data_IF_444729984360
#
_entry.id   IF_444729984360
#
_cell.length_a   1.000
_cell.length_b   1.000
_cell.length_c   1.000
_cell.angle_alpha   90.00
_cell.angle_beta   90.00
_cell.angle_gamma   90.00
#
_symmetry.space_group_name_H-M   'P 1'
#
loop_
_entity.id
_entity.type
_entity.pdbx_description
1 polymer ?
#
# COMPACT_ATOMS: atom_id res chain seq x y z
N UNK A 1 28.62 11.31 2.63
CA UNK A 1 28.41 10.21 2.53
C UNK A 1 27.94 9.48 4.24
N UNK A 2 28.16 9.37 5.37
CA UNK A 2 27.47 8.96 6.06
C UNK A 2 25.81 9.63 6.67
N UNK A 3 25.69 10.81 6.01
CA UNK A 3 24.29 11.15 6.24
C UNK A 3 23.38 10.33 5.09
N UNK A 4 24.12 10.85 4.04
CA UNK A 4 23.36 10.08 2.71
C UNK A 4 22.51 8.06 3.16
N UNK A 5 23.93 7.86 3.67
CA UNK A 5 23.60 5.95 3.85
C UNK A 5 22.72 6.10 4.86
N UNK A 6 22.97 7.03 5.81
CA UNK A 6 21.95 6.70 6.67
C UNK A 6 20.51 7.12 6.38
N UNK A 7 20.06 8.23 5.28
CA UNK A 7 18.59 8.68 5.01
C UNK A 7 18.25 6.77 4.22
N UNK A 8 19.39 6.32 3.47
CA UNK A 8 18.57 5.10 2.72
C UNK A 8 18.50 3.68 3.56
N UNK A 9 18.66 3.77 4.76
CA UNK A 9 18.81 2.84 5.55
C UNK A 9 17.06 3.41 6.22
N UNK A 10 17.25 4.77 6.49
CA UNK A 10 15.78 4.77 6.77
C UNK A 10 14.73 5.08 5.94
N UNK A 11 15.16 5.27 4.74
CA UNK A 11 14.21 5.09 3.79
C UNK A 11 13.87 3.39 3.32
N UNK A 12 14.57 2.78 3.43
CA UNK A 12 13.90 1.28 3.13
C UNK A 12 12.63 0.90 4.10
N UNK A 13 13.08 1.52 5.59
CA UNK A 13 11.68 1.18 5.98
C UNK A 13 10.00 2.05 5.45
N UNK A 14 10.30 3.33 5.40
CA UNK A 14 9.17 4.27 4.42
C UNK A 14 9.08 3.44 3.76
N UNK A 15 10.06 3.14 2.36
CA UNK A 15 9.81 2.08 1.18
C UNK A 15 8.91 1.16 1.66
N UNK A 16 9.62 0.05 2.41
CA UNK A 16 8.51 -1.28 2.72
C UNK A 16 6.75 -0.68 3.07
N UNK A 17 6.66 0.59 3.53
CA UNK A 17 4.98 0.57 3.59
C UNK A 17 4.75 1.25 2.17
N UNK A 18 4.99 2.19 1.49
CA UNK A 18 5.03 2.94 0.57
C UNK A 18 5.14 1.50 -0.65
N UNK A 19 5.65 -0.03 -0.39
CA UNK A 19 6.12 -1.00 -1.27
C UNK A 19 4.01 -1.95 -1.16
N UNK A 20 3.67 -1.84 -0.24
CA UNK A 20 2.99 -2.38 0.71
C UNK A 20 1.39 -1.81 0.17
N UNK A 21 1.45 -0.81 -0.03
CA UNK A 21 0.41 0.13 -0.47
C UNK A 21 0.13 -0.19 -1.80
N UNK A 22 1.63 0.57 -2.50
CA UNK A 22 1.63 -0.06 -4.31
C UNK A 22 1.21 -1.30 -4.21
N UNK A 23 1.53 -2.27 -3.96
CA UNK A 23 1.17 -3.62 -4.52
C UNK A 23 -0.40 -3.58 -4.24
N UNK A 24 -0.99 -3.08 -3.22
CA UNK A 24 -2.15 -3.32 -3.06
C UNK A 24 -2.82 -2.40 -4.20
N UNK A 25 -2.59 -1.58 -4.50
CA UNK A 25 -3.39 -0.69 -5.90
C UNK A 25 -2.97 -1.09 -7.34
N UNK A 26 -1.65 -1.83 -7.29
CA UNK A 26 -1.93 -2.54 -8.70
C UNK A 26 -2.44 -3.95 -8.56
N UNK A 27 -2.64 -4.21 -7.10
CA UNK A 27 -3.20 -5.92 -7.30
C UNK A 27 -4.67 -5.68 -8.27
N UNK A 28 -5.46 -4.75 -7.58
CA UNK A 28 -7.20 -4.28 -7.85
C UNK A 28 -6.87 -3.72 -9.30
N UNK A 29 -6.41 -2.97 -9.70
CA UNK A 29 -6.03 -2.58 -10.50
C UNK A 29 -5.83 -3.42 -11.90
N UNK A 30 -5.06 -4.14 -11.46
CA UNK A 30 -4.04 -5.40 -12.02
C UNK A 30 -5.61 -6.16 -13.08
N UNK A 31 -6.24 -6.65 -11.99
CA UNK A 31 -7.23 -7.75 -12.51
C UNK A 31 -8.35 -6.95 -12.52
N UNK A 32 -8.73 -6.15 -12.05
CA UNK A 32 -10.19 -5.34 -12.34
C UNK A 32 -10.02 -4.33 -13.24
N UNK A 33 -9.17 -3.97 -13.29
CA UNK A 33 -8.82 -2.41 -14.70
C UNK A 33 -9.69 -1.11 -13.72
N UNK A 34 -9.57 -1.34 -12.28
CA UNK A 34 -10.62 0.20 -11.93
C UNK A 34 -9.47 0.95 -10.93
N UNK A 35 -9.29 2.35 -10.72
CA UNK A 35 -8.58 2.90 -9.85
C UNK A 35 -9.65 2.98 -8.46
N UNK A 36 -9.12 1.94 -7.58
CA UNK A 36 -9.12 2.20 -6.44
C UNK A 36 -8.95 3.31 -5.60
N UNK A 37 -9.88 4.38 -5.56
CA UNK A 37 -9.80 5.13 -4.45
C UNK A 37 -9.71 5.31 -3.10
N UNK A 38 -10.62 4.31 -2.86
CA UNK A 38 -10.65 3.80 -1.35
C UNK A 38 -9.93 3.10 -0.57
N UNK A 39 -8.77 2.95 -1.44
CA UNK A 39 -7.70 2.04 -0.81
C UNK A 39 -6.73 2.65 0.42
N UNK A 40 -6.67 4.17 -0.38
CA UNK A 40 -6.01 4.92 1.12
C UNK A 40 -7.01 4.53 2.23
N UNK A 41 -8.06 5.03 2.10
CA UNK A 41 -9.25 4.64 3.51
C UNK A 41 -9.08 3.83 4.40
N UNK A 42 -8.79 2.38 3.07
CA UNK A 42 -8.51 0.76 3.68
C UNK A 42 -7.02 1.01 4.93
N UNK A 43 -6.64 1.51 4.36
CA UNK A 43 -4.61 1.97 4.86
C UNK A 43 -4.89 2.67 6.07
N UNK A 44 -5.77 3.97 6.51
CA UNK A 44 -6.23 4.59 7.92
C UNK A 44 -7.20 3.63 8.37
N UNK A 45 -8.20 3.07 7.99
CA UNK A 45 -9.13 1.92 8.32
C UNK A 45 -7.72 1.12 9.84
N UNK A 46 -6.93 0.62 8.96
CA UNK A 46 -5.73 -0.31 9.30
C UNK A 46 -5.15 0.20 10.28
N UNK A 47 -4.80 1.47 10.44
CA UNK A 47 -3.89 2.30 11.27
C UNK A 47 -4.93 2.62 12.25
N UNK A 48 -6.23 2.66 12.58
CA UNK A 48 -7.18 3.10 13.32
C UNK A 48 -7.63 1.86 14.20
N UNK A 49 -7.29 0.74 13.35
CA UNK A 49 -8.08 -0.79 13.86
C UNK A 49 -6.51 -1.47 14.83
N UNK A 50 -5.24 -1.02 14.12
CA UNK A 50 -4.53 -1.54 15.41
C UNK A 50 -3.55 -0.28 16.26
N UNK A 51 -4.27 0.82 16.04
CA UNK A 51 -4.62 1.85 17.36
C UNK A 51 -4.99 1.53 18.63
N UNK A 52 -6.50 1.24 18.63
CA UNK A 52 -7.71 0.71 19.42
C UNK A 52 -6.98 -0.64 19.75
N UNK A 53 -6.44 -1.69 18.87
CA UNK A 53 -5.79 -3.04 19.68
C UNK A 53 -4.79 -2.83 20.67
N UNK A 54 -4.00 -1.95 20.11
CA UNK A 54 -2.70 -1.91 21.00
C UNK A 54 -3.03 -1.05 22.40
N UNK A 55 -4.31 -0.08 21.94
CA UNK A 55 -4.23 0.74 23.27
C UNK A 55 -5.28 0.25 23.96
N UNK A 56 -6.32 0.01 23.73
CA UNK A 56 -7.59 -0.50 24.79
C UNK A 56 -7.21 -2.63 24.92
N UNK A 57 -7.15 -3.31 23.67
CA UNK A 57 -6.61 -3.98 23.59
C UNK A 57 -5.37 -4.88 24.53
N UNK A 58 -4.78 -3.94 24.60
CA UNK A 58 -3.10 -4.07 25.36
C UNK A 58 -2.69 -5.52 23.91
N UNK A 59 -2.55 -5.57 23.15
CA UNK A 59 -2.32 -6.50 22.38
C UNK A 59 -1.07 -5.95 21.48
N UNK A 60 -0.14 -7.37 21.51
CA UNK A 60 1.28 -7.14 20.93
C UNK A 60 1.22 -6.83 19.76
N UNK A 61 2.70 -6.27 19.12
CA UNK A 61 2.03 -5.87 17.36
C UNK A 61 2.37 -6.68 16.79
N UNK A 62 2.38 -8.43 16.70
CA UNK A 62 1.74 -9.25 16.02
C UNK A 62 0.58 -9.67 15.61
N UNK A 63 0.08 -9.72 16.60
CA UNK A 63 -1.42 -10.35 16.56
C UNK A 63 -2.25 -8.88 16.50
N UNK A 64 -1.94 -7.85 16.76
CA UNK A 64 -2.70 -6.50 16.20
C UNK A 64 -2.28 -6.54 14.95
N UNK A 65 -1.03 -6.40 14.06
CA UNK A 65 -1.59 -6.56 12.76
C UNK A 65 -2.61 -7.43 11.81
N UNK A 66 -1.90 -8.69 12.12
CA UNK A 66 -2.78 -9.65 11.52
C UNK A 66 -4.25 -9.46 11.64
N UNK A 67 -4.76 -8.75 13.17
CA UNK A 67 -6.21 -8.43 13.22
C UNK A 67 -6.91 -7.17 12.11
N UNK A 68 -5.94 -6.00 12.38
CA UNK A 68 -5.78 -5.02 11.01
C UNK A 68 -5.90 -5.48 9.69
N UNK A 69 -4.96 -6.35 9.12
CA UNK A 69 -5.47 -7.26 8.22
C UNK A 69 -6.25 -7.89 7.72
N UNK A 70 -7.10 -8.72 8.35
CA UNK A 70 -8.37 -8.94 8.21
C UNK A 70 -9.24 -7.89 8.41
N UNK A 71 -9.34 -7.10 9.14
CA UNK A 71 -10.43 -5.76 9.32
C UNK A 71 -10.79 -4.58 8.08
N UNK A 72 -8.97 -4.42 7.59
CA UNK A 72 -8.83 -4.23 6.01
C UNK A 72 -9.05 -4.92 4.62
N UNK A 73 -8.81 -6.13 4.74
CA UNK A 73 -9.39 -6.95 4.19
C UNK A 73 -10.94 -7.14 3.82
N UNK A 74 -11.57 -6.96 5.14
CA UNK A 74 -13.59 -7.24 4.81
C UNK A 74 -13.70 -5.63 4.65
N UNK A 75 -13.09 -5.06 4.86
CA UNK A 75 -14.01 -3.04 4.52
C UNK A 75 -13.50 -3.16 3.20
N UNK A 76 -12.18 -3.72 2.68
CA UNK A 76 -12.40 -3.76 1.37
C UNK A 76 -13.06 -4.39 0.50
N UNK A 77 -13.63 -5.64 1.13
CA UNK A 77 -14.83 -6.74 0.26
C UNK A 77 -16.22 -5.59 0.27
N UNK A 78 -16.16 -5.37 1.87
CA UNK A 78 -17.47 -4.55 2.06
C UNK A 78 -17.76 -2.99 0.81
N UNK A 79 -16.54 -2.08 0.48
CA UNK A 79 -16.05 -1.27 -0.16
C UNK A 79 -17.10 -2.01 -1.69
N UNK A 80 -16.26 -3.21 -2.02
CA UNK A 80 -16.50 -4.10 -3.06
C UNK A 80 -18.15 -4.43 -3.68
N UNK A 81 -18.50 -4.39 -2.65
CA UNK A 81 -19.73 -5.28 -2.29
C UNK A 81 -21.12 -4.06 -2.17
N UNK A 82 -20.79 -2.94 -1.99
CA UNK A 82 -21.58 -1.99 -2.20
C UNK A 82 -21.63 -1.14 -3.09
N UNK A 83 -20.02 -0.53 -3.63
CA UNK A 83 -19.41 0.38 -4.21
C UNK A 83 -19.50 -0.54 -5.96
N UNK A 84 -18.99 -1.62 -6.30
CA UNK A 84 -18.59 -1.63 -7.29
C UNK A 84 -19.57 -3.18 -7.58
N UNK A 85 -19.90 -3.94 -7.25
CA UNK A 85 -20.80 -4.65 -7.52
C UNK A 85 -21.78 -4.64 -8.37
N UNK A 86 -22.84 -3.46 -7.47
CA UNK A 86 -23.61 -2.95 -8.49
C UNK A 86 -23.15 -2.16 -9.80
N UNK A 87 -21.80 -1.83 -9.84
CA UNK A 87 -22.00 -1.48 -10.98
C UNK A 87 -21.44 -2.15 -12.20
N UNK A 88 -20.82 -3.39 -11.73
CA UNK A 88 -20.40 -4.38 -12.62
C UNK A 88 -21.57 -4.96 -13.52
N UNK A 89 -22.72 -5.16 -12.34
CA UNK A 89 -23.61 -5.90 -12.78
C UNK A 89 -24.66 -5.34 -14.26
N UNK A 90 -24.20 -3.74 -13.74
CA UNK A 90 -25.02 -2.78 -14.90
C UNK A 90 -24.10 -2.42 -16.06
N UNK A 91 -22.97 -3.10 -16.25
CA UNK A 91 -22.15 -2.86 -17.00
C UNK A 91 -21.41 -1.43 -16.82
N UNK A 92 -21.30 -0.39 -16.25
CA UNK A 92 -20.71 0.77 -16.17
C UNK A 92 -19.96 0.57 -15.31
N UNK A 93 -18.95 -0.04 -14.85
CA UNK A 93 -17.82 -0.21 -14.14
C UNK A 93 -16.70 0.65 -14.44
N UNK A 94 -16.38 0.70 -16.08
CA UNK A 94 -15.20 1.77 -16.34
C UNK A 94 -16.02 2.97 -16.30
N UNK A 95 -17.10 3.52 -16.83
CA UNK A 95 -17.46 4.68 -16.98
C UNK A 95 -17.55 5.53 -15.06
N UNK A 96 -18.59 4.65 -14.45
CA UNK A 96 -18.56 4.95 -13.04
C UNK A 96 -18.08 4.98 -11.72
N UNK A 97 -16.92 3.86 -12.02
CA UNK A 97 -16.28 3.28 -10.73
C UNK A 97 -15.23 3.92 -10.55
N UNK A 98 -14.54 5.11 -10.98
CA UNK A 98 -13.49 6.60 -10.67
C UNK A 98 -14.51 6.85 -9.62
N UNK A 99 -15.90 7.84 -10.00
CA UNK A 99 -16.76 8.48 -9.68
C UNK A 99 -17.00 7.96 -8.28
N UNK A 100 -17.49 6.97 -8.27
CA UNK A 100 -17.79 6.21 -7.12
C UNK A 100 -16.88 5.62 -6.33
N UNK A 101 -15.70 5.58 -6.97
CA UNK A 101 -14.32 5.40 -5.61
C UNK A 101 -13.94 6.60 -4.71
N UNK A 102 -13.92 7.67 -5.73
CA UNK A 102 -14.17 9.10 -5.40
C UNK A 102 -15.65 9.30 -4.13
N UNK A 103 -16.68 8.79 -4.25
CA UNK A 103 -17.28 9.50 -3.28
C UNK A 103 -17.31 8.22 -1.98
N UNK A 104 -17.49 6.67 -2.29
CA UNK A 104 -16.49 6.26 -1.31
C UNK A 104 -15.55 6.95 -0.32
N UNK A 105 -14.59 7.32 -0.94
CA UNK A 105 -13.07 7.44 0.01
C UNK A 105 -13.75 8.58 0.53
N UNK A 106 -14.63 9.44 -0.19
CA UNK A 106 -14.78 10.69 0.85
C UNK A 106 -16.19 10.20 2.10
N UNK A 107 -17.01 9.59 1.55
CA UNK A 107 -17.79 9.31 2.86
C UNK A 107 -16.98 8.44 3.91
N UNK A 108 -16.37 7.60 3.59
CA UNK A 108 -15.54 6.82 4.25
C UNK A 108 -14.66 7.89 5.25
N UNK A 109 -14.07 8.52 4.90
CA UNK A 109 -12.92 9.89 4.95
C UNK A 109 -13.42 10.70 6.56
N UNK A 110 -15.06 11.26 5.88
CA UNK A 110 -15.50 12.20 6.64
C UNK A 110 -16.15 11.29 8.21
N UNK A 111 -17.01 10.45 7.65
CA UNK A 111 -17.40 9.35 8.38
C UNK A 111 -16.33 8.74 9.74
N UNK A 112 -15.30 8.47 9.61
CA UNK A 112 -13.87 8.79 10.21
C UNK A 112 -13.86 9.62 10.97
N UNK A 113 -13.81 10.58 10.49
CA UNK A 113 -13.20 12.13 10.96
C UNK A 113 -14.44 12.81 12.18
N UNK A 114 -15.70 12.36 11.51
CA UNK A 114 -16.62 12.34 12.93
C UNK A 114 -17.03 11.15 13.84
N UNK A 115 -16.32 10.42 13.72
CA UNK A 115 -16.84 9.00 14.83
C UNK A 115 -15.17 9.58 15.81
N UNK A 116 -14.07 9.49 15.42
CA UNK A 116 -12.82 9.99 15.93
C UNK A 116 -12.31 11.15 16.57
N UNK A 117 -12.80 12.04 15.71
CA UNK A 117 -12.35 13.37 15.76
C UNK A 117 -11.52 13.70 14.95
N UNK A 118 -10.71 15.06 14.57
CA UNK A 118 -9.62 15.26 14.04
C UNK A 118 -8.62 15.07 15.11
N UNK A 119 -7.91 14.36 15.72
CA UNK A 119 -7.20 15.17 16.38
C UNK A 119 -6.41 13.85 16.92
N UNK A 120 -4.85 14.41 16.08
CA UNK A 120 -3.95 12.82 16.51
C UNK A 120 -3.45 12.20 17.28
N UNK A 121 -3.58 11.19 17.08
CA UNK A 121 -3.28 9.45 17.69
C UNK A 121 -1.88 9.12 18.14
N UNK A 122 -0.89 8.93 18.89
CA UNK A 122 -0.04 7.70 18.47
C UNK A 122 0.14 6.99 19.47
N UNK A 123 0.79 6.03 18.37
CA UNK A 123 0.38 4.29 19.22
C UNK A 123 0.98 4.45 20.88
N UNK A 124 0.66 3.73 21.44
CA UNK A 124 1.52 3.43 22.45
C UNK A 124 2.97 2.49 22.22
N UNK A 125 3.71 2.63 23.27
CA UNK A 125 5.53 1.90 23.23
C UNK A 125 5.19 0.54 22.88
N UNK A 126 5.16 0.12 21.65
CA UNK A 126 4.71 -1.64 21.20
C UNK A 126 5.96 -2.35 21.16
N UNK A 127 7.19 -1.50 21.02
CA UNK A 127 8.46 -1.81 20.76
C UNK A 127 9.47 -1.32 22.06
N UNK A 128 10.84 -1.87 22.49
CA UNK A 128 11.80 -1.47 22.73
C UNK A 128 12.11 -0.54 21.69
N UNK A 129 12.47 0.61 21.72
CA UNK A 129 13.29 1.54 21.04
C UNK A 129 15.37 1.36 21.42
N UNK A 130 15.64 0.82 20.72
CA UNK A 130 16.93 0.24 20.75
C UNK A 130 17.42 0.66 19.40
N UNK A 131 18.43 1.39 19.63
CA UNK A 131 19.71 1.22 18.41
C UNK A 131 20.73 0.90 17.75
N UNK A 132 20.32 0.04 16.60
CA UNK A 132 21.42 -0.56 16.43
C UNK A 132 22.35 -0.61 15.52
N UNK A 133 23.81 -0.16 15.68
CA UNK A 133 24.84 0.33 14.83
C UNK A 133 25.10 -0.98 13.85
N UNK A 134 24.79 -0.70 12.53
CA UNK A 134 25.04 -1.27 11.40
C UNK A 134 26.45 -1.44 10.92
N UNK A 135 26.81 -0.40 11.38
CA UNK A 135 28.25 0.02 10.20
C UNK A 135 28.73 1.65 10.39
N UNK A 136 29.93 1.46 10.48
CA UNK A 136 31.15 2.97 10.97
C UNK A 136 31.48 3.16 9.05
N UNK A 137 31.32 4.59 9.29
CA UNK A 137 31.67 5.61 8.21
C UNK A 137 32.85 6.58 8.49
N UNK A 138 33.88 6.34 8.68
CA UNK A 138 34.70 7.06 9.51
C UNK A 138 34.33 7.31 10.84
N UNK A 139 34.46 8.35 11.60
CA UNK A 139 33.61 8.60 12.93
C UNK A 139 32.50 8.63 13.29
N UNK A 140 31.24 8.49 11.68
CA UNK A 140 29.97 8.81 12.31
C UNK A 140 29.45 7.01 12.42
N UNK A 141 28.52 6.89 13.22
CA UNK A 141 27.85 5.44 13.36
C UNK A 141 26.98 5.32 12.05
N UNK A 142 26.36 4.68 11.23
CA UNK A 142 25.17 4.35 10.88
C UNK A 142 24.40 3.18 11.44
N UNK A 143 23.26 4.18 11.98
CA UNK A 143 22.48 2.85 13.06
C UNK A 143 20.63 2.91 12.66
N UNK A 144 20.07 2.09 12.84
CA UNK A 144 18.89 1.38 12.11
C UNK A 144 18.08 1.58 13.65
N UNK A 145 16.70 2.09 13.97
CA UNK A 145 16.31 1.98 15.32
C UNK A 145 15.52 0.37 14.84
N UNK A 146 15.14 -0.66 15.84
CA UNK A 146 14.51 -1.56 15.92
C UNK A 146 13.67 -1.88 15.36
N UNK A 147 12.70 -0.60 15.70
CA UNK A 147 11.32 -0.38 14.90
C UNK A 147 11.23 -0.33 13.54
N UNK A 148 12.45 0.50 12.78
CA UNK A 148 12.81 0.84 11.84
C UNK A 148 12.79 -0.95 10.88
N UNK A 149 13.68 -1.54 11.93
CA UNK A 149 14.48 -2.65 11.42
C UNK A 149 13.02 -3.92 11.24
N UNK A 150 12.46 -4.04 12.61
CA UNK A 150 11.11 -4.99 12.25
C UNK A 150 10.09 -4.33 11.13
N UNK A 151 9.36 -2.87 10.68
CA UNK A 151 8.89 -2.77 10.03
C UNK A 151 9.43 -3.25 8.67
N UNK A 152 10.48 -3.28 8.19
CA UNK A 152 11.24 -3.25 6.86
C UNK A 152 10.87 -4.99 7.02
N UNK A 153 11.32 -5.88 8.13
CA UNK A 153 11.49 -7.15 7.96
C UNK A 153 9.84 -7.35 7.47
N UNK A 154 9.15 -7.19 8.40
CA UNK A 154 7.55 -7.52 8.20
C UNK A 154 6.80 -7.03 7.10
N UNK A 155 7.38 -5.95 6.70
CA UNK A 155 7.06 -5.93 4.93
C UNK A 155 7.35 -6.66 3.75
N UNK A 156 8.25 -6.99 4.43
CA UNK A 156 9.46 -7.94 3.16
C UNK A 156 8.71 -9.65 3.05
N UNK A 157 8.55 -9.78 4.62
CA UNK A 157 7.79 -10.99 4.65
C UNK A 157 6.52 -11.15 4.40
N UNK A 158 5.69 -10.04 4.38
CA UNK A 158 4.06 -10.03 4.16
C UNK A 158 4.17 -9.76 2.56
N UNK A 159 4.80 -9.20 1.70
CA UNK A 159 5.57 -9.19 0.34
C UNK A 159 5.86 -10.52 -0.58
N UNK A 160 6.64 -11.54 0.84
CA UNK A 160 6.98 -12.91 0.29
C UNK A 160 6.09 -13.76 -0.05
N UNK A 161 5.44 -13.80 1.42
CA UNK A 161 3.92 -14.10 1.64
C UNK A 161 2.75 -13.94 0.44
N UNK A 162 2.46 -12.87 -0.05
CA UNK A 162 2.02 -12.51 -1.38
C UNK A 162 2.35 -13.20 -2.43
N UNK A 163 4.04 -13.14 -2.71
CA UNK A 163 4.57 -13.65 -4.15
C UNK A 163 4.24 -15.18 -3.69
N UNK A 164 4.61 -15.93 -3.05
CA UNK A 164 3.99 -17.11 -2.82
C UNK A 164 2.79 -17.71 -2.72
N UNK A 165 2.20 -16.96 -3.06
CA UNK A 165 0.40 -16.84 -2.61
C UNK A 165 -0.17 -17.02 -4.08
N UNK A 166 0.62 -16.14 -4.87
CA UNK A 166 0.32 -15.28 -6.41
C UNK A 166 1.05 -16.82 -7.07
N UNK A 167 2.20 -17.33 -7.11
CA UNK A 167 2.79 -18.33 -7.64
C UNK A 167 2.80 -19.82 -7.18
N UNK A 168 1.87 -20.31 -6.17
CA UNK A 168 1.66 -21.24 -5.51
C UNK A 168 0.34 -22.14 -5.57
N UNK A 169 -0.64 -21.25 -5.13
CA UNK A 169 -1.50 -21.54 -4.87
C UNK A 169 -2.83 -20.80 -6.34
N UNK A 170 -3.95 -21.77 -6.59
CA UNK A 170 -4.74 -21.71 -7.64
C UNK A 170 -4.97 -20.44 -8.02
N UNK A 171 -5.98 -20.45 -6.92
CA UNK A 171 -6.29 -18.69 -6.73
C UNK A 171 -5.42 -17.52 -7.09
N UNK A 172 -4.66 -17.61 -6.87
CA UNK A 172 -3.19 -16.54 -7.59
C UNK A 172 -3.28 -16.49 -8.59
N UNK A 173 -3.08 -17.97 -9.16
CA UNK A 173 -2.53 -18.23 -10.31
C UNK A 173 -3.74 -17.58 -11.18
N UNK A 174 -4.89 -18.34 -10.54
CA UNK A 174 -6.07 -17.68 -11.50
C UNK A 174 -6.39 -16.33 -11.89
N UNK A 175 -5.80 -15.36 -10.74
CA UNK A 175 -5.74 -13.62 -10.42
C UNK A 175 -4.92 -13.13 -11.33
N UNK A 176 -4.04 -13.76 -11.48
CA UNK A 176 -2.82 -13.49 -12.88
C UNK A 176 -2.96 -13.98 -13.90
N UNK A 177 -4.07 -15.22 -13.99
CA UNK A 177 -4.25 -15.34 -15.46
C UNK A 177 -5.66 -14.31 -15.71
N UNK A 178 -6.30 -13.88 -14.80
CA UNK A 178 -7.41 -12.86 -15.11
C UNK A 178 -7.33 -11.47 -15.26
N UNK A 179 -5.90 -11.07 -14.75
CA UNK A 179 -4.91 -9.71 -15.11
C UNK A 179 -4.84 -9.66 -16.53
N UNK A 180 -4.99 -10.55 -17.41
CA UNK A 180 -4.50 -10.95 -19.12
C UNK A 180 -5.94 -10.43 -19.33
N UNK A 181 -6.84 -11.61 -19.37
CA UNK A 181 -8.10 -12.30 -19.61
C UNK A 181 -9.43 -12.62 -18.80
N UNK A 182 -9.68 -11.65 -18.03
CA UNK A 182 -10.99 -12.28 -17.16
C UNK A 182 -12.09 -12.95 -18.15
N UNK A 183 -12.51 -12.26 -19.22
CA UNK A 183 -13.90 -12.95 -20.03
C UNK A 183 -13.19 -14.45 -20.19
N UNK A 184 -11.71 -14.96 -20.67
CA UNK A 184 -11.80 -15.87 -20.97
C UNK A 184 -11.31 -17.08 -20.01
N UNK A 185 -10.89 -16.13 -18.97
CA UNK A 185 -10.78 -17.11 -17.47
C UNK A 185 -11.99 -17.73 -17.55
N UNK A 186 -13.45 -16.85 -17.46
CA UNK A 186 -14.64 -17.23 -17.01
C UNK A 186 -15.14 -18.34 -17.89
N UNK A 187 -14.57 -18.29 -19.15
CA UNK A 187 -15.36 -19.36 -20.04
C UNK A 187 -14.78 -20.54 -19.92
N UNK A 188 -13.47 -20.65 -18.99
CA UNK A 188 -12.81 -21.99 -18.75
C UNK A 188 -13.40 -22.30 -17.08
N UNK A 189 -14.24 -21.55 -16.81
CA UNK A 189 -14.64 -22.28 -15.18
C UNK A 189 -14.48 -21.37 -13.85
N UNK A 190 -13.63 -20.54 -14.26
CA UNK A 190 -13.30 -19.66 -12.82
C UNK A 190 -14.33 -18.55 -12.10
N UNK A 191 -14.74 -18.46 -11.33
CA UNK A 191 -15.75 -17.54 -11.18
C UNK A 191 -15.19 -16.58 -10.68
N UNK A 192 -15.41 -15.36 -11.52
CA UNK A 192 -14.62 -14.14 -11.66
C UNK A 192 -15.05 -13.18 -10.42
N UNK A 193 -16.16 -13.59 -10.18
CA UNK A 193 -17.08 -12.29 -9.11
C UNK A 193 -15.80 -12.76 -7.80
N UNK A 194 -15.63 -14.20 -7.66
CA UNK A 194 -15.08 -14.83 -6.41
C UNK A 194 -13.88 -14.19 -6.55
N UNK A 195 -12.97 -13.92 -7.60
CA UNK A 195 -11.47 -14.14 -7.64
C UNK A 195 -11.36 -12.03 -7.51
N UNK A 196 -12.42 -11.40 -8.03
CA UNK A 196 -12.38 -10.22 -8.11
C UNK A 196 -12.50 -9.69 -6.28
N UNK A 197 -13.26 -10.43 -5.52
CA UNK A 197 -13.94 -10.25 -3.92
C UNK A 197 -12.40 -10.60 -3.17
N UNK A 198 -11.87 -11.87 -4.14
CA UNK A 198 -10.30 -12.42 -2.82
C UNK A 198 -9.57 -11.02 -3.28
N UNK A 199 -9.53 -10.75 -4.92
CA UNK A 199 -8.42 -9.45 -5.01
C UNK A 199 -8.55 -8.36 -3.92
N UNK A 200 -9.67 -7.66 -3.68
CA UNK A 200 -9.79 -6.68 -2.64
C UNK A 200 -9.51 -7.17 -1.27
N UNK A 201 -10.01 -8.50 -1.33
CA UNK A 201 -9.51 -8.90 0.35
C UNK A 201 -8.27 -8.40 0.36
N UNK A 202 -7.31 -9.32 -0.51
CA UNK A 202 -5.70 -9.62 -0.44
C UNK A 202 -5.22 -7.79 -0.77
N UNK A 203 -5.61 -7.24 -1.30
CA UNK A 203 -5.14 -5.48 -1.79
C UNK A 203 -5.75 -4.39 0.04
N UNK A 204 -6.71 -5.14 0.66
CA UNK A 204 -7.09 -4.47 1.81
C UNK A 204 -6.03 -4.90 2.64
N UNK A 205 -5.98 -6.15 3.15
CA UNK A 205 -4.93 -6.52 3.86
C UNK A 205 -3.46 -6.04 3.36
N UNK A 206 -3.21 -5.55 2.73
CA UNK A 206 -2.04 -5.23 2.08
C UNK A 206 -1.80 -3.73 2.78
N UNK A 207 -3.31 -2.88 2.22
CA UNK A 207 -3.32 -1.52 2.67
C UNK A 207 -3.29 -1.44 4.07
N UNK A 208 -4.24 -1.97 4.82
CA UNK A 208 -3.93 -2.33 6.39
C UNK A 208 -3.12 -2.94 7.06
N UNK A 209 -2.08 -3.14 6.45
CA UNK A 209 -0.46 -3.96 7.15
C UNK A 209 0.09 -2.20 7.49
N UNK A 210 0.19 -1.76 5.77
CA UNK A 210 0.88 -0.65 5.57
C UNK A 210 0.22 0.79 6.20
N UNK A 211 -0.68 1.05 6.71
CA UNK A 211 -1.71 1.68 7.83
C UNK A 211 -0.95 1.22 9.12
N UNK A 212 -1.09 0.20 9.62
CA UNK A 212 -0.78 -0.17 11.06
C UNK A 212 0.53 0.12 11.03
N UNK A 213 1.70 -0.36 10.06
CA UNK A 213 3.51 -0.12 10.62
C UNK A 213 3.57 1.57 9.88
N UNK A 214 2.65 2.14 9.31
CA UNK A 214 2.76 4.35 9.53
C UNK A 214 2.31 4.50 10.86
N UNK A 215 1.05 3.88 11.11
CA UNK A 215 1.12 4.62 12.90
C UNK A 215 2.22 3.74 14.03
N UNK A 216 2.62 2.90 13.50
CA UNK A 216 4.15 2.70 14.62
C UNK A 216 4.82 3.22 14.74
N UNK A 217 4.98 4.04 12.95
CA UNK A 217 6.00 5.04 13.44
C UNK A 217 5.62 6.41 13.28
N UNK A 218 4.51 6.58 12.54
CA UNK A 218 3.96 8.19 12.83
C UNK A 218 2.67 8.48 13.67
N UNK A 219 2.66 9.72 13.61
CA UNK A 219 0.73 10.01 14.25
C UNK A 219 -0.14 9.65 12.96
N UNK A 220 -1.27 9.15 13.72
CA UNK A 220 -2.69 8.77 12.69
C UNK A 220 -3.54 9.67 13.07
N UNK A 221 -4.33 9.85 12.14
CA UNK A 221 -5.26 11.24 11.83
C UNK A 221 -6.06 10.53 10.75
N UNK A 222 -7.58 10.97 11.23
CA UNK A 222 -8.71 10.09 10.09
C UNK A 222 -8.37 10.51 8.77
N UNK A 223 -7.85 11.27 8.05
CA UNK A 223 -7.48 12.04 6.29
C UNK A 223 -5.88 11.25 6.21
N UNK A 224 -5.75 11.06 7.55
CA UNK A 224 -4.18 10.51 6.58
C UNK A 224 -4.20 9.48 5.27
N UNK A 225 -5.24 8.86 5.26
CA UNK A 225 -5.69 7.94 3.83
C UNK A 225 -5.55 8.49 2.28
N UNK A 226 -6.01 9.72 2.55
CA UNK A 226 -5.90 10.79 1.36
C UNK A 226 -4.36 10.45 0.57
N UNK A 227 -3.40 11.24 1.30
CA UNK A 227 -2.23 11.93 1.13
C UNK A 227 -1.10 10.29 0.75
N UNK A 228 -1.45 9.18 1.47
CA UNK A 228 -0.49 7.69 1.76
C UNK A 228 -1.31 7.27 0.67
N UNK A 229 -2.72 7.05 0.11
CA UNK A 229 -3.41 6.50 -0.84
C UNK A 229 -2.45 6.98 -2.27
N UNK A 230 -2.45 8.49 -2.45
CA UNK A 230 -2.06 9.00 -3.66
C UNK A 230 -0.28 8.30 -3.55
N UNK A 231 0.44 8.30 -3.08
CA UNK A 231 1.25 7.96 -2.68
C UNK A 231 1.84 6.70 -3.02
N UNK A 232 1.08 6.09 -2.35
CA UNK A 232 0.68 4.20 -3.25
C UNK A 232 0.50 4.18 -4.05
N UNK A 233 -0.47 5.09 -4.93
CA UNK A 233 -0.63 5.41 -6.43
C UNK A 233 0.83 5.73 -7.42
N UNK A 234 1.10 6.64 -7.00
CA UNK A 234 2.42 6.85 -7.37
C UNK A 234 3.77 5.95 -7.70
N UNK A 235 3.98 5.76 -6.12
CA UNK A 235 4.97 4.29 -6.28
C UNK A 235 4.63 3.05 -7.26
N UNK A 236 2.91 2.78 -7.15
CA UNK A 236 2.78 1.95 -8.38
C UNK A 236 2.81 2.45 -9.96
N UNK A 237 2.46 2.89 -10.15
CA UNK A 237 2.62 3.85 -11.47
C UNK A 237 4.42 3.58 -12.14
N UNK A 238 5.07 4.69 -11.22
CA UNK A 238 6.21 4.62 -10.85
C UNK A 238 6.88 2.86 -10.90
N UNK A 239 6.77 2.15 -10.22
CA UNK A 239 6.75 0.85 -10.64
C UNK A 239 6.58 0.04 -11.96
N UNK A 240 5.60 0.49 -12.72
CA UNK A 240 5.14 -0.10 -13.89
C UNK A 240 3.19 -0.86 -12.59
N UNK A 241 1.79 -0.06 -13.53
CA UNK A 241 1.01 -0.59 -13.01
C UNK A 241 0.47 -2.31 -13.53
N UNK A 242 0.13 -3.02 -12.56
CA UNK A 242 0.03 -4.61 -12.90
C UNK A 242 1.18 -5.30 -12.83
N UNK A 243 2.52 -4.76 -12.29
CA UNK A 243 3.58 -5.16 -11.52
C UNK A 243 3.90 -5.62 -10.43
N UNK A 244 3.62 -6.51 -9.90
CA UNK A 244 4.13 -6.93 -7.95
C UNK A 244 5.36 -6.27 -7.94
N UNK A 245 6.50 -6.60 -8.21
CA UNK A 245 8.00 -6.50 -8.63
C UNK A 245 8.00 -5.54 -8.68
N UNK A 246 7.06 -4.82 -9.94
CA UNK A 246 7.50 -2.84 -9.77
C UNK A 246 7.23 -2.30 -9.12
N UNK A 247 5.76 -2.52 -8.58
CA UNK A 247 5.52 -1.56 -7.41
C UNK A 247 6.35 -1.87 -6.07
N UNK A 248 6.62 -3.05 -5.83
CA UNK A 248 8.01 -3.04 -4.78
C UNK A 248 9.01 -2.50 -4.86
N UNK A 249 9.69 -2.19 -6.23
CA UNK A 249 10.56 -1.53 -6.75
C UNK A 249 10.79 0.31 -6.58
N UNK A 250 9.43 0.34 -6.91
CA UNK A 250 8.85 2.26 -6.84
C UNK A 250 8.43 2.22 -5.55
N UNK A 251 8.10 2.03 -4.48
CA UNK A 251 7.80 1.87 -3.41
C UNK A 251 8.95 1.82 -2.70
N UNK A 252 10.02 1.50 -2.86
CA UNK A 252 11.44 1.35 -2.36
C UNK A 252 12.15 2.70 -2.86
N UNK A 253 12.21 2.52 -3.88
CA UNK A 253 13.24 4.28 -4.61
C UNK A 253 12.26 5.41 -3.95
N UNK A 254 11.08 5.27 -3.71
CA UNK A 254 9.78 6.33 -3.19
C UNK A 254 10.33 6.82 -1.94
N UNK A 255 10.49 6.01 -1.21
CA UNK A 255 10.85 6.07 -0.08
C UNK A 255 12.43 6.57 0.24
N UNK A 256 13.02 5.87 -0.34
CA UNK A 256 14.78 6.04 -0.53
C UNK A 256 14.67 7.26 -0.71
N UNK A 257 14.34 7.94 -2.07
CA UNK A 257 14.25 9.18 -2.50
C UNK A 257 13.72 10.35 -1.61
N UNK A 258 12.90 9.90 -0.87
CA UNK A 258 11.80 10.83 0.16
C UNK A 258 13.07 11.31 1.27
N UNK A 259 13.50 9.99 1.91
CA UNK A 259 14.27 10.07 3.08
C UNK A 259 15.50 10.95 3.18
N UNK A 260 16.16 10.54 1.47
CA UNK A 260 17.59 11.53 1.35
C UNK A 260 16.81 13.08 0.89
N UNK A 261 16.27 13.59 0.50
CA UNK A 261 15.44 15.03 0.13
C UNK A 261 15.31 15.18 1.38
N UNK A 262 14.79 14.79 2.67
CA UNK A 262 14.34 14.81 3.94
C UNK A 262 15.59 15.72 4.85
N UNK A 263 16.67 14.49 4.66
CA UNK A 263 18.25 14.88 5.13
C UNK A 263 19.01 15.79 4.59
N UNK A 264 18.64 16.23 3.46
CA UNK A 264 19.65 17.01 2.79
C UNK A 264 18.97 18.41 2.24
N UNK A 265 18.06 18.22 2.08
CA UNK A 265 17.36 19.60 1.67
C UNK A 265 16.20 20.06 3.02
N UNK A 266 15.36 19.35 3.16
CA UNK A 266 13.77 19.80 4.03
C UNK A 266 12.96 18.54 4.26
N UNK A 267 12.28 18.36 5.10
CA UNK A 267 11.06 17.85 5.14
C UNK A 267 9.83 17.93 4.36
N UNK A 268 10.35 19.11 4.16
CA UNK A 268 8.37 19.97 3.39
C UNK A 268 8.75 19.38 2.13
N UNK A 269 9.61 18.83 1.52
CA UNK A 269 10.13 18.80 0.11
C UNK A 269 9.95 17.19 -0.26
N UNK A 270 9.25 16.47 0.54
CA UNK A 270 9.13 14.94 0.51
C UNK A 270 7.96 14.63 -0.56
N UNK A 271 7.03 15.28 -0.51
CA UNK A 271 5.87 14.83 -1.03
C UNK A 271 6.47 15.36 -2.77
N UNK A 272 6.65 16.35 -3.06
CA UNK A 272 7.09 16.80 -4.53
C UNK A 272 8.13 16.27 -4.89
N UNK A 273 8.78 15.66 -3.94
CA UNK A 273 10.08 14.67 -4.66
C UNK A 273 9.53 13.28 -5.51
N UNK A 274 8.40 12.61 -4.26
CA UNK A 274 7.75 11.72 -4.95
C UNK A 274 7.18 12.23 -5.94
N UNK A 275 6.15 13.01 -6.35
CA UNK A 275 5.16 12.99 -7.49
C UNK A 275 6.51 13.63 -8.84
N UNK A 276 7.83 14.44 -8.37
CA UNK A 276 8.25 15.28 -9.30
C UNK A 276 9.10 13.74 -9.74
N UNK A 277 9.69 13.14 -9.17
CA UNK A 277 9.91 11.59 -9.30
C UNK A 277 9.04 11.07 -10.61
N UNK A 278 7.70 10.19 -10.08
CA UNK A 278 6.83 10.04 -10.81
C UNK A 278 6.47 10.39 -12.47
N UNK A 279 6.46 12.07 -12.05
CA UNK A 279 6.46 12.18 -13.43
C UNK A 279 7.14 12.44 -14.67
N UNK A 280 8.37 12.95 -13.89
CA UNK A 280 9.63 12.33 -14.36
C UNK A 280 9.84 11.01 -15.26
N UNK A 281 9.66 9.87 -14.64
CA UNK A 281 9.85 8.78 -15.22
C UNK A 281 8.57 8.67 -16.03
N UNK A 282 7.14 8.72 -16.07
CA UNK A 282 6.28 8.63 -16.63
C UNK A 282 6.38 9.68 -18.02
N UNK A 283 7.44 10.28 -18.22
CA UNK A 283 7.80 11.10 -19.17
C UNK A 283 8.65 10.30 -19.98
N UNK A 284 9.76 9.94 -19.71
CA UNK A 284 10.68 9.00 -19.89
C UNK A 284 10.25 7.84 -20.22
N UNK A 285 9.55 6.98 -19.75
CA UNK A 285 9.30 5.65 -19.62
C UNK A 285 7.42 5.16 -19.04
N UNK A 286 6.59 5.84 -20.04
CA UNK A 286 5.17 5.83 -20.06
C UNK A 286 4.87 4.00 -19.06
N UNK A 287 5.20 3.30 -19.52
CA UNK A 287 5.14 2.03 -18.86
C UNK A 287 5.56 1.98 -17.15
N UNK A 288 6.13 2.72 -16.86
CA UNK A 288 6.90 2.40 -15.56
C UNK A 288 8.11 1.57 -15.91
N UNK A 289 8.69 1.30 -14.60
CA UNK A 289 10.34 0.92 -14.88
C UNK A 289 10.40 -0.66 -14.96
N UNK A 290 8.97 -0.92 -14.30
CA UNK A 290 8.45 -2.85 -14.62
C UNK A 290 7.59 -3.54 -15.25
N UNK A 291 6.82 -2.09 -16.02
CA UNK A 291 5.85 -2.35 -16.52
C UNK A 291 5.86 -3.03 -18.01
N UNK A 292 4.60 -3.84 -18.28
CA UNK A 292 4.24 -4.74 -19.25
C UNK A 292 3.54 -3.72 -20.71
N UNK A 293 4.57 -3.94 -21.73
CA UNK A 293 3.38 -3.27 -22.97
C UNK A 293 2.26 -3.78 -23.20
N UNK A 294 1.51 -3.86 -22.94
CA UNK A 294 0.26 -4.37 -23.77
C UNK A 294 0.43 -3.92 -25.53
N UNK A 295 0.60 -4.75 -25.74
CA UNK A 295 0.57 -5.20 -27.34
C UNK A 295 -1.22 -5.27 -27.39
N UNK A 296 -1.75 -4.10 -28.14
CA UNK A 296 -3.19 -3.99 -28.59
C UNK A 296 -3.25 -5.20 -29.80
N UNK A 297 -3.64 -6.36 -29.44
CA UNK A 297 -3.78 -7.49 -30.58
C UNK A 297 -4.85 -7.04 -31.40
N UNK A 298 -4.41 -6.19 -32.59
CA UNK A 298 -5.62 -5.94 -33.54
C UNK A 298 -6.58 -6.80 -34.14
#
# INVERSE_FOLDING_TARGET
>A
MAVVAQQIINGLAAGGIYALIAIGWTTVFGIVGIINWTHGEVYMIGAYTGFFLTTMGRMTLIPALLISMCVGAGAAMLLDQFGYVPLRKKGSLQQSGFITALGLSTLVRYSSNAAFKADPRVYPELLEYKLLTLFRIGDTEITMSSIHLQILLGSLIIMAVLQLFFTRTMTGKAMMAGSQDMKTLGLMGADSERLIKVTFAVSGALGAAAGFFNGVLYTIFPTMGALAGLKGWACAILGGIGSITGSLVGGLLVGIAENITSGLISTGYKDAISFGIMILVLLIKPTGLMGYTFEEKV
#
